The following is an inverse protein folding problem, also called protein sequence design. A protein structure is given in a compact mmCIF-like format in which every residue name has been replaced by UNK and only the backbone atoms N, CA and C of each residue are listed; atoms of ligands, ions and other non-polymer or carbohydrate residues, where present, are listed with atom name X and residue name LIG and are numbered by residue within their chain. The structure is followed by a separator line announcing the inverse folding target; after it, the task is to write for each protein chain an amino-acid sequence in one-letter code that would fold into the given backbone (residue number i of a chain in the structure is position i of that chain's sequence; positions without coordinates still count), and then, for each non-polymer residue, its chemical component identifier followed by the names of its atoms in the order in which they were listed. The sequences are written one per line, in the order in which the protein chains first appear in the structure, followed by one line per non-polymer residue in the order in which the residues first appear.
data_IF_972962524254
#
_entry.id   IF_972962524254
#
_cell.length_a   1.000
_cell.length_b   1.000
_cell.length_c   1.000
_cell.angle_alpha   90.00
_cell.angle_beta   90.00
_cell.angle_gamma   90.00
#
_symmetry.space_group_name_H-M   'P 1'
#
loop_
_entity.id
_entity.type
_entity.pdbx_description
1 polymer ?
#
# COMPACT_ATOMS: atom_id res chain seq x y z
N UNK A 1 -7.30 -5.97 3.00
CA UNK A 1 -6.41 -6.88 3.46
C UNK A 1 -7.49 -7.40 4.60
N UNK A 2 -7.02 -8.09 5.65
CA UNK A 2 -7.60 -8.47 7.22
C UNK A 2 -8.83 -9.69 7.04
N UNK A 3 -8.54 -10.65 5.60
CA UNK A 3 -9.26 -11.45 5.61
C UNK A 3 -8.62 -12.89 6.39
N UNK A 4 -9.63 -13.74 6.52
CA UNK A 4 -9.02 -15.30 7.02
C UNK A 4 -8.15 -16.07 6.13
N UNK A 5 -6.81 -16.73 6.47
CA UNK A 5 -6.39 -17.18 5.41
C UNK A 5 -5.24 -17.72 6.11
N UNK A 6 -4.13 -18.66 5.40
CA UNK A 6 -3.19 -20.29 5.83
C UNK A 6 -2.22 -18.54 6.38
N UNK A 7 -1.28 -17.53 5.69
CA UNK A 7 -0.49 -16.67 5.87
C UNK A 7 -0.83 -15.34 6.39
N UNK A 8 0.41 -14.36 7.03
CA UNK A 8 0.00 -13.35 6.84
C UNK A 8 0.42 -13.01 8.87
N UNK A 9 1.11 -11.94 8.71
CA UNK A 9 1.35 -11.32 9.95
C UNK A 9 0.39 -11.13 11.09
N UNK A 10 -0.64 -10.67 10.86
CA UNK A 10 -1.70 -10.37 11.49
C UNK A 10 -2.76 -11.28 11.48
N UNK A 11 -2.56 -12.26 11.01
CA UNK A 11 -3.36 -13.94 10.76
C UNK A 11 -4.13 -14.25 12.25
N UNK A 12 -3.42 -14.18 13.32
CA UNK A 12 -3.64 -14.33 14.52
C UNK A 12 -4.71 -13.11 15.01
N UNK A 13 -4.32 -12.26 14.42
CA UNK A 13 -5.76 -11.35 15.11
C UNK A 13 -6.92 -11.53 14.25
N UNK A 14 -6.76 -11.75 12.77
CA UNK A 14 -7.86 -12.21 12.15
C UNK A 14 -8.77 -13.29 12.58
N UNK A 15 -8.15 -14.19 13.47
CA UNK A 15 -8.74 -15.43 13.48
C UNK A 15 -9.40 -15.49 14.86
N UNK A 16 -8.79 -14.58 15.87
CA UNK A 16 -9.94 -13.86 16.84
C UNK A 16 -10.42 -12.83 16.86
N UNK A 17 -10.81 -12.50 15.74
CA UNK A 17 -12.19 -11.25 15.58
C UNK A 17 -11.41 -9.92 15.96
N UNK A 18 -10.42 -9.55 16.84
CA UNK A 18 -9.44 -8.88 16.67
C UNK A 18 -9.18 -7.73 15.48
N UNK A 19 -8.89 -8.08 14.69
CA UNK A 19 -9.00 -7.53 13.67
C UNK A 19 -10.18 -8.02 12.42
N UNK A 20 -10.90 -7.18 11.89
CA UNK A 20 -11.89 -7.57 10.89
C UNK A 20 -11.77 -6.13 9.82
N UNK A 21 -13.16 -6.45 9.23
CA UNK A 21 -13.23 -5.14 8.17
C UNK A 21 -14.01 -3.97 8.95
N UNK A 22 -14.54 -4.52 10.39
CA UNK A 22 -15.43 -3.81 10.99
C UNK A 22 -13.92 -2.72 11.84
N UNK A 23 -13.13 -3.30 12.26
CA UNK A 23 -12.28 -3.16 13.37
C UNK A 23 -11.08 -2.03 12.67
N UNK A 24 -10.79 -2.55 11.06
CA UNK A 24 -9.98 -1.46 10.03
C UNK A 24 -10.66 -0.44 9.67
N UNK A 25 -9.84 0.58 10.27
CA UNK A 25 -9.71 2.32 10.02
C UNK A 25 -9.97 1.99 8.33
N UNK A 26 -8.72 1.75 7.61
CA UNK A 26 -8.63 2.26 6.02
C UNK A 26 -7.87 1.18 5.54
N UNK A 27 -7.82 1.49 4.49
CA UNK A 27 -6.49 0.73 3.73
C UNK A 27 -6.07 2.18 2.80
N UNK A 28 -4.99 1.81 2.77
CA UNK A 28 -3.71 3.48 2.77
C UNK A 28 -4.41 3.64 1.26
N UNK A 29 -4.73 3.24 -0.10
CA UNK A 29 -5.65 3.59 -0.90
C UNK A 29 -6.90 4.69 -0.75
N UNK A 30 -7.36 4.15 0.48
CA UNK A 30 -8.35 5.15 0.79
C UNK A 30 -8.48 6.50 1.34
N UNK A 31 -7.21 6.16 2.23
CA UNK A 31 -6.79 7.62 2.64
C UNK A 31 -6.14 8.54 1.97
N UNK A 32 -5.40 8.39 0.68
CA UNK A 32 -4.63 8.58 -0.54
C UNK A 32 -5.15 9.22 -1.35
N UNK A 33 -6.72 8.61 -1.48
CA UNK A 33 -7.63 9.42 -2.59
C UNK A 33 -8.39 10.30 -1.75
N UNK A 34 -8.24 10.62 -0.43
CA UNK A 34 -9.36 11.04 0.49
C UNK A 34 -10.66 10.90 0.55
N UNK A 35 -10.94 9.46 0.82
CA UNK A 35 -11.78 8.70 0.92
C UNK A 35 -12.36 8.85 2.40
N UNK A 36 -11.12 8.39 3.08
CA UNK A 36 -10.97 8.36 4.53
C UNK A 36 -9.97 9.21 5.54
N UNK A 37 -10.31 9.85 6.09
CA UNK A 37 -9.09 10.36 7.33
C UNK A 37 -7.73 9.84 7.64
N UNK A 38 -6.72 10.54 7.50
CA UNK A 38 -5.51 9.93 8.01
C UNK A 38 -5.27 10.09 9.79
N UNK A 39 -4.52 10.43 10.22
CA UNK A 39 -4.18 11.00 11.63
C UNK A 39 -5.32 12.37 11.35
N UNK A 40 -6.01 12.64 12.81
CA UNK A 40 -7.03 13.67 13.17
C UNK A 40 -6.56 14.05 13.99
N UNK A 41 -5.60 13.76 15.08
CA UNK A 41 -4.87 14.30 16.47
C UNK A 41 -3.27 13.55 17.02
N UNK A 42 -2.79 14.71 17.47
CA UNK A 42 -1.33 14.15 17.46
C UNK A 42 -1.64 13.12 19.03
N UNK A 43 -2.69 12.94 19.31
CA UNK A 43 -2.56 11.69 20.69
C UNK A 43 -2.75 10.64 19.89
N UNK A 44 -2.78 10.02 18.81
CA UNK A 44 -3.25 8.86 18.25
C UNK A 44 -2.24 8.06 18.01
N UNK A 45 -2.23 6.57 18.34
CA UNK A 45 -1.59 6.07 17.94
C UNK A 45 -1.41 5.00 17.02
N UNK A 46 -1.33 5.56 15.66
CA UNK A 46 -1.48 4.93 14.54
C UNK A 46 -0.59 3.66 13.81
N UNK A 47 -1.15 2.02 14.07
CA UNK A 47 -0.41 1.28 13.25
C UNK A 47 -0.47 1.11 12.13
N UNK A 48 0.26 1.30 11.33
CA UNK A 48 0.27 1.55 9.52
C UNK A 48 0.65 -0.28 9.41
N UNK A 49 0.11 -1.11 8.55
CA UNK A 49 0.69 -2.41 8.25
C UNK A 49 0.50 -2.76 6.64
N UNK A 50 1.32 -2.46 5.57
CA UNK A 50 0.87 -2.86 4.95
C UNK A 50 1.83 -4.56 4.40
N UNK A 51 1.45 -5.02 3.53
CA UNK A 51 2.19 -6.62 2.87
C UNK A 51 3.31 -6.40 1.46
N UNK A 52 2.95 -4.95 1.07
CA UNK A 52 3.35 -4.79 -0.15
C UNK A 52 2.57 -4.77 -1.58
N UNK A 53 2.44 -4.23 -2.05
CA UNK A 53 1.17 -4.18 -3.57
C UNK A 53 2.31 -3.73 -4.47
N UNK A 54 2.45 -4.91 -5.88
CA UNK A 54 3.14 -4.89 -7.10
C UNK A 54 2.41 -3.58 -7.75
N UNK A 55 0.86 -3.01 -7.67
CA UNK A 55 0.98 -2.11 -8.34
C UNK A 55 1.67 -0.79 -7.88
N UNK A 56 2.18 -0.73 -6.70
CA UNK A 56 3.24 0.53 -6.82
C UNK A 56 4.54 0.17 -7.24
N UNK A 57 5.14 -1.24 -7.42
CA UNK A 57 6.24 -1.24 -8.05
C UNK A 57 6.08 -0.96 -9.83
N UNK A 58 5.02 -1.40 -10.63
CA UNK A 58 4.73 -0.76 -11.73
C UNK A 58 4.16 0.33 -11.89
N UNK A 59 3.47 1.17 -10.80
CA UNK A 59 3.29 2.91 -10.86
C UNK A 59 4.83 3.42 -10.99
N UNK A 60 5.70 3.42 -9.58
CA UNK A 60 6.48 3.97 -9.31
C UNK A 60 7.68 3.71 -10.99
N UNK A 61 7.78 2.63 -11.59
CA UNK A 61 8.77 1.70 -12.58
C UNK A 61 8.29 3.13 -13.67
N UNK A 62 6.88 2.89 -13.90
CA UNK A 62 6.57 3.68 -15.14
C UNK A 62 6.95 5.17 -14.69
N UNK A 63 6.63 5.68 -13.74
CA UNK A 63 6.69 7.58 -12.96
C UNK A 63 8.87 7.43 -13.74
N UNK A 64 9.08 6.81 -13.17
CA UNK A 64 10.73 6.68 -13.45
C UNK A 64 11.28 6.29 -14.70
N UNK A 65 10.50 5.64 -15.32
CA UNK A 65 10.60 5.66 -17.25
C UNK A 65 10.33 6.86 -17.62
N UNK A 66 9.60 7.41 -17.05
CA UNK A 66 9.38 8.69 -17.81
C UNK A 66 10.24 9.72 -17.59
N UNK A 67 9.89 10.01 -16.47
CA UNK A 67 11.25 10.65 -15.71
C UNK A 67 12.96 10.76 -16.37
N UNK A 68 13.51 9.60 -16.26
CA UNK A 68 14.75 9.12 -17.12
C UNK A 68 14.50 9.63 -18.50
N UNK A 69 13.56 9.18 -19.62
CA UNK A 69 13.51 9.75 -20.72
C UNK A 69 13.47 11.32 -20.61
N UNK A 70 12.59 11.84 -19.83
CA UNK A 70 13.23 13.38 -19.73
C UNK A 70 14.65 13.90 -19.29
N UNK A 71 15.20 13.30 -18.82
CA UNK A 71 16.45 13.67 -18.33
C UNK A 71 17.61 13.26 -19.33
N UNK A 72 17.35 12.61 -20.35
CA UNK A 72 18.12 11.66 -21.44
C UNK A 72 18.67 10.58 -20.66
N UNK A 73 18.41 9.84 -19.81
CA UNK A 73 19.44 8.83 -19.12
C UNK A 73 18.49 7.36 -19.78
N UNK A 74 19.37 6.48 -19.71
CA UNK A 74 18.70 5.37 -20.15
C UNK A 74 19.36 4.71 -21.63
N UNK A 75 19.13 3.63 -21.74
CA UNK A 75 19.62 3.11 -23.21
C UNK A 75 18.83 1.73 -23.41
N UNK A 76 18.11 1.86 -25.28
CA UNK A 76 17.25 1.40 -25.61
C UNK A 76 17.47 0.02 -25.98
N UNK A 77 17.26 -1.12 -25.29
CA UNK A 77 17.64 -2.61 -26.09
C UNK A 77 16.46 -2.27 -27.09
N UNK A 78 17.22 -3.89 -28.30
CA UNK A 78 16.91 -4.18 -29.19
C UNK A 78 15.43 -4.99 -29.69
N UNK A 79 14.86 -5.83 -27.94
CA UNK A 79 14.04 -6.35 -27.64
C UNK A 79 12.97 -5.36 -26.52
N UNK A 80 13.24 -3.91 -26.78
CA UNK A 80 12.29 -3.20 -26.11
C UNK A 80 10.98 -2.63 -26.77
#
# INVERSE_FOLDING_TARGET
QCKSGKFGSLRARVETGRLSEATLHAELGQIAAGLKPGRQSDGETILFWHRGLSLSDIALGKAMLAKAGENGIGQRLRFA
#
